data_IF_732069020004
#
_entry.id   IF_732069020004
#
_cell.length_a   1.000
_cell.length_b   1.000
_cell.length_c   1.000
_cell.angle_alpha   90.00
_cell.angle_beta   90.00
_cell.angle_gamma   90.00
#
_symmetry.space_group_name_H-M   'P 1'
#
loop_
_entity.id
_entity.type
_entity.pdbx_description
1 polymer ?
#
# COMPACT_ATOMS: atom_id res chain seq x y z
N UNK A 1 -15.02 -5.90 -18.20
CA UNK A 1 -15.12 -5.13 -17.35
C UNK A 1 -14.80 -3.68 -16.81
N UNK A 2 -15.67 -2.81 -16.89
CA UNK A 2 -15.04 -1.50 -17.07
C UNK A 2 -14.68 -1.23 -15.81
N UNK A 3 -13.31 -0.76 -16.09
CA UNK A 3 -12.71 -0.45 -14.66
C UNK A 3 -12.70 0.95 -14.81
N UNK A 4 -13.25 1.73 -13.95
CA UNK A 4 -13.44 3.17 -13.67
C UNK A 4 -12.60 3.57 -12.63
N UNK A 5 -11.68 4.82 -12.92
CA UNK A 5 -11.06 5.63 -11.69
C UNK A 5 -11.89 6.72 -10.86
N UNK A 6 -11.50 6.42 -9.70
CA UNK A 6 -12.84 7.32 -8.63
C UNK A 6 -13.04 8.69 -8.69
N UNK A 7 -11.62 8.92 -10.10
CA UNK A 7 -12.03 10.61 -10.23
C UNK A 7 -11.84 11.43 -8.83
N UNK A 8 -11.07 10.62 -7.70
CA UNK A 8 -11.39 11.97 -6.74
C UNK A 8 -10.61 13.19 -6.95
N UNK A 9 -9.72 13.09 -7.24
CA UNK A 9 -9.10 14.49 -7.68
C UNK A 9 -9.44 15.48 -8.62
N UNK A 10 -10.76 15.09 -9.60
CA UNK A 10 -11.24 15.75 -10.14
C UNK A 10 -12.61 16.38 -9.77
N UNK A 11 -12.93 16.90 -8.75
CA UNK A 11 -13.93 17.69 -8.11
C UNK A 11 -13.42 19.07 -8.22
N UNK A 12 -14.30 19.59 -9.29
CA UNK A 12 -14.10 21.18 -9.65
C UNK A 12 -14.23 21.70 -8.54
N UNK A 13 -13.33 22.84 -8.83
CA UNK A 13 -13.06 24.12 -7.86
C UNK A 13 -12.40 24.03 -6.77
N UNK A 14 -11.77 23.41 -6.34
CA UNK A 14 -11.41 23.20 -4.54
C UNK A 14 -9.92 23.07 -5.00
N UNK A 15 -9.34 23.56 -3.81
CA UNK A 15 -7.37 23.12 -3.86
C UNK A 15 -7.03 21.80 -4.12
N UNK A 16 -6.05 22.05 -4.45
CA UNK A 16 -5.78 20.40 -4.90
C UNK A 16 -5.67 19.39 -3.27
N UNK A 17 -6.42 18.51 -3.60
CA UNK A 17 -6.35 17.63 -2.73
C UNK A 17 -5.18 17.46 -2.17
N UNK A 18 -4.38 16.40 -1.35
CA UNK A 18 -3.57 15.88 -0.81
C UNK A 18 -4.21 14.27 -0.98
N UNK A 19 -2.80 13.78 -0.79
CA UNK A 19 -3.13 11.92 -0.82
C UNK A 19 -3.90 11.55 -0.42
N UNK A 20 -3.91 11.73 0.91
CA UNK A 20 -4.84 11.20 2.00
C UNK A 20 -6.22 11.58 1.95
N UNK A 21 -6.46 12.69 1.15
CA UNK A 21 -7.82 13.39 1.05
C UNK A 21 -8.03 12.49 -0.19
N UNK A 22 -7.55 12.28 -1.46
CA UNK A 22 -8.11 11.61 -2.17
C UNK A 22 -7.96 9.49 -2.22
N UNK A 23 -7.43 9.51 -0.97
CA UNK A 23 -7.30 7.99 -0.47
C UNK A 23 -8.73 7.61 0.14
N UNK A 24 -9.32 8.75 1.51
CA UNK A 24 -10.52 8.65 2.10
C UNK A 24 -11.61 8.92 0.54
N UNK A 25 -11.49 10.16 -0.33
CA UNK A 25 -12.50 10.09 -0.92
C UNK A 25 -12.66 8.72 -1.83
N UNK A 26 -11.80 8.26 -1.99
CA UNK A 26 -12.01 6.60 -2.74
C UNK A 26 -12.77 5.70 -2.13
N UNK A 27 -12.16 5.81 -0.63
CA UNK A 27 -13.04 4.89 0.32
C UNK A 27 -14.67 5.09 0.17
N UNK A 28 -14.88 6.60 -0.21
CA UNK A 28 -16.22 7.08 -0.08
C UNK A 28 -17.17 6.41 -1.46
N UNK A 29 -16.91 6.42 -2.63
CA UNK A 29 -17.18 5.65 -3.59
C UNK A 29 -16.83 4.21 -3.71
N UNK A 30 -16.23 3.42 -3.19
CA UNK A 30 -16.18 1.91 -2.91
C UNK A 30 -17.62 1.25 -2.23
N UNK A 31 -18.83 0.74 -2.69
CA UNK A 31 -19.73 0.31 -2.23
C UNK A 31 -19.07 -1.15 -0.49
N UNK A 32 -17.86 -1.99 -1.12
CA UNK A 32 -17.70 -2.76 -0.60
C UNK A 32 -16.96 -2.13 0.55
N UNK A 33 -17.08 -3.09 1.61
CA UNK A 33 -16.13 -2.35 3.37
C UNK A 33 -14.95 -2.97 3.32
N UNK A 34 -14.56 -4.09 2.49
CA UNK A 34 -13.32 -4.66 2.09
C UNK A 34 -12.45 -3.56 0.73
N UNK A 35 -11.65 -3.47 1.19
CA UNK A 35 -10.86 -3.34 -0.22
C UNK A 35 -9.72 -4.03 -0.40
N UNK A 36 -9.09 -4.09 -1.39
CA UNK A 36 -8.02 -4.68 -2.47
C UNK A 36 -6.96 -3.41 -2.81
N UNK A 37 -5.84 -3.23 -1.63
CA UNK A 37 -5.07 -1.72 -2.56
C UNK A 37 -4.16 -1.96 -2.81
N UNK A 38 -3.55 -1.60 -4.17
CA UNK A 38 -2.60 -1.72 -5.02
C UNK A 38 -2.27 -0.10 -5.46
N UNK A 39 -0.68 0.35 -5.53
CA UNK A 39 -0.30 1.34 -6.14
C UNK A 39 -0.23 1.23 -7.78
N UNK A 40 -0.24 2.81 -8.25
CA UNK A 40 -0.34 2.68 -9.64
C UNK A 40 0.77 2.34 -10.65
N UNK A 41 2.21 1.96 -9.78
CA UNK A 41 3.25 1.61 -10.39
C UNK A 41 3.67 0.43 -10.11
N UNK A 42 2.73 -0.83 -9.36
CA UNK A 42 2.39 -2.38 -9.26
C UNK A 42 2.05 -3.14 -10.01
N UNK A 43 3.61 -3.90 -10.95
CA UNK A 43 3.02 -4.56 -11.67
C UNK A 43 2.21 -6.04 -11.76
N UNK A 44 1.60 -6.83 -11.79
CA UNK A 44 1.58 -8.54 -12.06
C UNK A 44 1.96 -8.76 -12.23
N UNK A 45 2.83 -10.37 -12.16
CA UNK A 45 4.06 -10.97 -13.03
C UNK A 45 3.18 -12.32 -13.16
N UNK A 46 1.83 -12.48 -12.75
CA UNK A 46 1.06 -13.83 -13.06
C UNK A 46 -1.00 -13.65 -12.30
N UNK A 47 -1.09 -14.72 -12.71
CA UNK A 47 -2.40 -14.45 -12.20
C UNK A 47 -2.46 -14.65 -10.82
N UNK A 48 -2.93 -13.86 -9.74
CA UNK A 48 -3.32 -13.81 -8.57
C UNK A 48 -4.46 -15.07 -8.49
N UNK A 49 -4.47 -15.24 -7.28
CA UNK A 49 -5.40 -16.58 -6.51
C UNK A 49 -6.72 -15.78 -6.30
N UNK A 50 -8.09 -15.66 -7.22
CA UNK A 50 -8.94 -14.69 -6.71
C UNK A 50 -10.13 -15.96 -5.49
N UNK A 51 -10.04 -17.26 -5.47
CA UNK A 51 -10.83 -17.94 -4.58
C UNK A 51 -10.41 -17.40 -3.24
N UNK A 52 -8.39 -17.55 -3.01
CA UNK A 52 -7.71 -17.06 -1.54
C UNK A 52 -7.97 -15.67 -1.22
N UNK A 53 -8.35 -14.77 -2.03
CA UNK A 53 -8.32 -13.57 -1.42
C UNK A 53 -10.09 -13.41 -1.24
N UNK A 54 -11.05 -13.94 -1.78
CA UNK A 54 -11.84 -14.35 -1.26
C UNK A 54 -12.02 -14.84 0.06
N UNK A 55 -11.70 -16.29 0.35
CA UNK A 55 -11.32 -16.38 1.67
C UNK A 55 -10.68 -15.51 2.58
N UNK A 56 -9.86 -14.69 2.44
CA UNK A 56 -8.98 -13.78 3.15
C UNK A 56 -10.57 -12.75 3.76
N UNK A 57 -10.73 -12.12 2.73
CA UNK A 57 -11.77 -11.49 2.73
C UNK A 57 -13.30 -11.82 4.03
N UNK A 58 -13.49 -13.00 3.85
CA UNK A 58 -14.67 -13.90 4.68
C UNK A 58 -13.97 -14.09 6.15
N UNK A 59 -12.89 -14.38 6.13
CA UNK A 59 -11.56 -14.20 7.12
C UNK A 59 -11.88 -13.25 8.20
N UNK A 60 -11.52 -11.80 7.47
CA UNK A 60 -11.86 -10.38 7.88
C UNK A 60 -12.94 -9.65 8.47
N UNK A 61 -14.25 -10.34 7.39
CA UNK A 61 -15.66 -10.19 8.22
C UNK A 61 -15.84 -11.16 9.48
N UNK A 62 -15.60 -12.34 9.49
CA UNK A 62 -15.50 -12.99 10.33
C UNK A 62 -14.79 -12.79 11.89
N UNK A 63 -14.03 -11.87 11.55
CA UNK A 63 -12.95 -12.03 12.90
C UNK A 63 -12.17 -10.19 12.94
N UNK A 64 -13.66 -9.49 12.24
CA UNK A 64 -13.35 -8.33 12.57
C UNK A 64 -11.87 -7.91 12.45
N UNK A 65 -10.90 -8.15 11.39
CA UNK A 65 -9.78 -8.05 10.58
C UNK A 65 -9.77 -6.67 10.12
N UNK A 66 -8.97 -5.38 10.63
CA UNK A 66 -8.54 -4.50 10.04
C UNK A 66 -7.49 -4.63 9.01
N UNK A 67 -6.52 -5.26 8.57
CA UNK A 67 -5.62 -5.59 7.67
C UNK A 67 -5.29 -6.63 7.34
N UNK A 68 -4.91 -7.04 5.91
CA UNK A 68 -3.93 -8.45 5.79
C UNK A 68 -3.42 -7.97 4.31
N UNK A 69 -1.63 -8.31 5.04
CA UNK A 69 -0.73 -7.86 3.95
C UNK A 69 -0.47 -8.98 3.39
N UNK A 70 -0.65 -8.69 1.80
CA UNK A 70 -0.57 -9.74 1.08
C UNK A 70 1.08 -9.95 -0.14
N UNK A 71 1.60 -9.35 0.56
CA UNK A 71 2.81 -9.22 0.67
C UNK A 71 4.27 -9.33 1.27
N UNK A 72 5.36 -10.17 0.66
CA UNK A 72 6.43 -10.43 2.26
C UNK A 72 7.06 -8.86 2.18
N UNK A 73 7.28 -8.11 1.41
CA UNK A 73 7.89 -6.58 1.82
C UNK A 73 6.72 -5.92 2.56
N UNK A 74 5.70 -5.89 3.12
CA UNK A 74 4.82 -5.09 3.68
C UNK A 74 4.93 -5.35 4.82
N UNK A 75 5.39 -6.39 5.10
CA UNK A 75 5.58 -6.09 7.29
C UNK A 75 6.67 -7.06 7.57
N UNK A 76 7.43 -6.57 8.79
CA UNK A 76 8.66 -7.23 8.87
C UNK A 76 9.01 -8.02 10.04
N UNK A 77 7.99 -8.11 10.75
CA UNK A 77 7.73 -8.65 12.17
C UNK A 77 8.20 -8.32 13.28
N UNK A 78 7.78 -8.88 14.08
CA UNK A 78 7.42 -10.13 14.63
C UNK A 78 6.83 -10.69 14.38
N UNK A 79 6.41 -11.74 13.79
CA UNK A 79 4.96 -12.47 13.42
C UNK A 79 5.04 -14.23 13.78
N UNK A 80 3.51 -14.41 14.46
CA UNK A 80 3.72 -15.76 14.92
C UNK A 80 2.43 -15.93 14.11
N UNK A 81 2.70 -17.59 14.36
CA UNK A 81 1.21 -18.14 13.96
C UNK A 81 -0.27 -17.33 14.23
N UNK A 82 -1.23 -17.45 13.54
CA UNK A 82 -2.68 -17.00 13.77
C UNK A 82 -3.30 -18.20 13.98
N UNK A 83 -4.50 -17.77 14.42
CA UNK A 83 -6.19 -18.73 14.44
C UNK A 83 -6.24 -19.22 12.74
N UNK A 84 -5.59 -18.97 12.04
CA UNK A 84 -6.11 -19.43 10.54
C UNK A 84 -4.19 -19.96 10.26
N UNK A 85 -4.29 -21.07 9.05
CA UNK A 85 -2.97 -21.84 8.61
C UNK A 85 -2.50 -20.56 7.38
N UNK A 86 -3.24 -19.97 6.89
CA UNK A 86 -2.80 -18.69 5.86
C UNK A 86 -2.20 -17.47 6.68
N UNK A 87 -2.28 -17.16 7.88
CA UNK A 87 -2.32 -15.83 8.57
C UNK A 87 -1.42 -15.74 9.60
N UNK A 88 -0.24 -15.17 9.01
CA UNK A 88 0.43 -14.97 10.47
C UNK A 88 0.02 -13.46 11.27
N UNK A 89 -0.16 -13.43 12.89
CA UNK A 89 -0.22 -12.51 13.58
C UNK A 89 1.04 -11.25 13.08
N UNK A 90 0.85 -9.58 12.80
CA UNK A 90 1.87 -8.73 12.64
C UNK A 90 1.69 -8.25 14.14
N UNK A 91 3.24 -8.09 14.60
CA UNK A 91 3.28 -7.47 16.30
C UNK A 91 3.09 -5.98 15.78
N UNK A 92 2.22 -5.63 17.98
CA UNK A 92 1.43 -5.04 17.83
C UNK A 92 2.93 -3.10 17.25
N UNK A 93 4.08 -3.96 17.53
CA UNK A 93 5.17 -2.82 17.13
C UNK A 93 6.09 -2.73 16.11
N UNK A 94 5.40 -3.36 15.48
CA UNK A 94 6.11 -3.64 13.87
C UNK A 94 6.25 -2.30 13.11
N UNK A 95 7.75 -1.96 12.27
CA UNK A 95 7.75 -1.03 11.99
C UNK A 95 6.90 -0.50 10.92
N UNK A 96 6.25 -1.45 10.27
CA UNK A 96 5.05 -1.94 8.85
C UNK A 96 4.38 -2.66 9.48
N UNK A 97 3.72 -2.32 10.40
CA UNK A 97 2.30 -2.77 10.43
C UNK A 97 1.08 -2.55 9.84
N UNK A 98 1.24 -1.38 9.23
CA UNK A 98 0.61 -0.54 8.40
C UNK A 98 1.30 -0.58 7.27
N UNK A 99 0.95 -1.42 5.70
CA UNK A 99 2.55 -0.69 4.88
C UNK A 99 1.54 -0.23 3.50
N UNK A 100 1.93 0.99 2.61
CA UNK A 100 1.24 0.62 1.33
C UNK A 100 1.45 -0.28 0.43
N UNK A 101 2.20 -1.46 0.80
CA UNK A 101 2.27 -2.86 -0.42
C UNK A 101 0.83 -3.40 -0.71
N UNK A 102 0.95 -3.97 -1.56
CA UNK A 102 -0.36 -5.34 -1.72
C UNK A 102 -1.22 -5.99 -0.36
N UNK A 103 -2.83 -5.45 -0.37
CA UNK A 103 -2.55 -5.45 1.07
C UNK A 103 -4.34 -5.53 0.90
N UNK A 104 -5.00 -6.16 1.88
CA UNK A 104 -6.52 -6.38 2.21
C UNK A 104 -6.66 -4.82 3.46
N UNK A 105 -7.72 -4.06 3.32
CA UNK A 105 -8.76 -2.82 4.54
C UNK A 105 -9.68 -3.25 4.96
N UNK A 106 -9.85 -3.56 5.77
CA UNK A 106 -11.30 -2.77 5.94
C UNK A 106 -11.08 -1.40 6.21
N UNK A 107 -12.56 -0.66 5.67
CA UNK A 107 -12.42 0.79 5.16
C UNK A 107 -12.65 1.39 6.09
N UNK A 108 -13.49 1.30 6.77
CA UNK A 108 -13.65 1.47 8.17
C UNK A 108 -13.12 2.18 9.27
N UNK A 109 -12.29 0.74 9.63
CA UNK A 109 -11.30 0.58 10.19
C UNK A 109 -10.18 1.39 10.21
N UNK A 110 -9.37 1.24 8.44
CA UNK A 110 -8.58 2.07 7.78
C UNK A 110 -8.49 3.44 8.57
N UNK A 111 -9.61 3.85 7.89
CA UNK A 111 -10.07 5.39 8.02
C UNK A 111 -9.52 6.34 9.32
N UNK A 112 -9.34 5.30 10.36
CA UNK A 112 -9.19 5.82 11.79
C UNK A 112 -7.46 6.04 11.89
N UNK A 113 -6.60 5.53 11.17
CA UNK A 113 -5.33 5.61 10.58
C UNK A 113 -4.73 6.51 9.66
N UNK A 114 -5.57 7.40 8.85
CA UNK A 114 -5.38 8.62 8.08
C UNK A 114 -5.27 9.47 8.66
N UNK A 115 -4.76 10.62 8.22
CA UNK A 115 -5.16 12.10 8.32
C UNK A 115 -4.90 12.82 6.80
N UNK A 116 -6.20 13.59 6.78
CA UNK A 116 -6.25 14.42 5.64
C UNK A 116 -4.77 15.40 5.08
N UNK A 117 -3.96 15.70 5.64
CA UNK A 117 -2.93 16.22 5.86
C UNK A 117 -1.61 15.38 5.28
N UNK A 118 -1.57 14.18 5.54
CA UNK A 118 -0.48 13.22 4.95
C UNK A 118 -0.41 12.49 3.60
N UNK A 119 1.12 12.97 3.38
CA UNK A 119 1.07 12.19 1.99
C UNK A 119 1.91 10.59 2.19
N UNK A 120 1.88 9.55 1.13
CA UNK A 120 1.92 8.49 1.60
C UNK A 120 2.96 8.03 2.15
N UNK A 121 4.07 8.96 2.51
CA UNK A 121 5.11 8.14 3.35
C UNK A 121 5.40 8.66 4.74
N UNK A 122 4.13 9.72 4.96
CA UNK A 122 3.94 10.25 6.24
C UNK A 122 2.79 9.65 6.64
N UNK A 123 1.84 8.85 5.63
CA UNK A 123 0.88 8.34 6.48
C UNK A 123 1.68 6.40 6.86
N UNK A 124 2.22 6.45 6.08
CA UNK A 124 2.87 4.86 6.73
C UNK A 124 3.91 5.51 7.62
N UNK A 125 4.44 5.87 8.09
CA UNK A 125 4.94 6.31 8.89
C UNK A 125 3.83 6.52 9.99
N UNK A 126 3.41 7.51 10.14
CA UNK A 126 2.68 7.74 11.69
C UNK A 126 1.32 7.20 11.70
N UNK A 127 0.58 6.73 10.38
CA UNK A 127 -1.06 5.76 10.96
C UNK A 127 0.01 4.43 10.75
N UNK A 128 1.14 3.76 10.89
CA UNK A 128 1.76 2.86 11.56
C UNK A 128 1.72 3.09 12.97
N UNK A 129 2.65 4.68 13.82
CA UNK A 129 2.75 4.83 15.17
C UNK A 129 1.01 4.83 15.50
N UNK A 130 0.07 5.08 14.99
CA UNK A 130 -1.18 5.31 15.36
C UNK A 130 -1.72 3.51 15.63
N UNK A 131 -1.17 2.91 14.67
CA UNK A 131 -1.73 1.47 14.57
C UNK A 131 -1.03 0.71 15.64
N UNK A 132 0.12 1.35 16.11
CA UNK A 132 0.67 0.79 17.41
C UNK A 132 0.22 1.64 18.90
N UNK A 133 -0.93 2.09 18.71
CA UNK A 133 -1.70 2.35 20.23
C UNK A 133 -3.54 1.72 20.03
N UNK A 134 -3.78 1.57 19.09
CA UNK A 134 -4.80 0.77 19.13
C UNK A 134 -4.46 -0.92 18.98
N UNK A 135 -5.62 -1.65 19.64
CA UNK A 135 -5.78 -3.05 20.07
C UNK A 135 -6.32 -3.38 18.50
N UNK A 136 -6.26 -3.10 17.38
CA UNK A 136 -6.91 -3.80 16.17
C UNK A 136 -5.92 -4.79 15.48
N UNK A 137 -6.92 -5.52 14.65
CA UNK A 137 -5.79 -6.76 14.47
C UNK A 137 -5.22 -6.89 12.78
N UNK A 138 -4.51 -7.14 13.06
CA UNK A 138 -3.26 -6.87 11.75
C UNK A 138 -2.71 -8.32 11.31
N UNK A 139 -2.87 -8.95 10.65
CA UNK A 139 -2.04 -10.25 10.13
C UNK A 139 -1.27 -9.74 8.46
N UNK A 140 -0.59 -10.92 8.24
CA UNK A 140 0.06 -11.24 6.90
C UNK A 140 -0.10 -12.69 6.58
N UNK A 141 0.24 -12.84 5.49
CA UNK A 141 -0.10 -13.73 4.90
C UNK A 141 1.21 -14.54 5.37
N UNK A 142 1.16 -16.28 5.70
CA UNK A 142 1.83 -17.52 6.17
C UNK A 142 3.18 -17.31 5.17
N UNK A 143 3.95 -17.07 5.23
CA UNK A 143 5.34 -17.07 4.70
C UNK A 143 5.35 -18.28 4.22
N UNK A 144 5.78 -19.41 5.03
CA UNK A 144 6.17 -20.49 4.67
C UNK A 144 5.11 -21.02 3.62
N UNK A 145 3.56 -20.53 3.76
CA UNK A 145 2.88 -20.92 2.92
C UNK A 145 2.90 -20.59 1.39
N UNK A 146 2.96 -19.45 1.18
CA UNK A 146 2.92 -18.40 0.49
C UNK A 146 4.21 -17.68 -0.19
N UNK A 147 5.50 -18.16 -0.40
CA UNK A 147 6.55 -17.56 -0.47
C UNK A 147 6.48 -16.97 -1.68
N UNK A 148 7.41 -15.68 -1.61
CA UNK A 148 7.98 -15.06 -2.83
C UNK A 148 6.47 -14.54 -3.64
N UNK A 149 5.32 -14.35 -2.73
CA UNK A 149 3.84 -13.56 -3.33
C UNK A 149 3.64 -14.32 -3.87
N UNK A 150 3.34 -15.37 -4.44
CA UNK A 150 2.68 -16.74 -4.67
C UNK A 150 1.49 -16.55 -5.14
N UNK A 151 0.66 -16.05 -3.77
CA UNK A 151 -0.80 -15.43 -4.04
C UNK A 151 -1.41 -14.60 -4.84
N UNK A 152 -0.59 -13.39 -4.66
CA UNK A 152 -0.48 -12.16 -5.68
C UNK A 152 0.63 -11.64 -6.02
N UNK A 153 0.98 -12.35 -7.12
CA UNK A 153 2.30 -12.14 -7.90
C UNK A 153 2.25 -10.71 -8.31
N UNK A 154 3.67 -9.90 -8.06
CA UNK A 154 3.78 -8.53 -8.25
C UNK A 154 4.96 -8.29 -8.05
N UNK A 155 5.41 -6.93 -8.81
CA UNK A 155 6.73 -6.07 -8.74
C UNK A 155 5.87 -4.86 -7.86
N UNK A 156 6.60 -4.16 -6.79
CA UNK A 156 6.26 -3.38 -6.22
C UNK A 156 6.65 -1.78 -6.50
N UNK A 157 7.71 -1.77 -7.95
CA UNK A 157 7.85 -0.79 -8.70
C UNK A 157 8.09 -0.80 -9.50
N UNK A 158 7.63 -0.42 -10.58
CA UNK A 158 8.26 0.18 -12.21
C UNK A 158 9.12 1.23 -12.46
N UNK A 159 8.80 2.53 -11.11
CA UNK A 159 9.17 4.11 -11.28
C UNK A 159 9.66 4.24 -9.74
N UNK A 160 10.93 4.58 -10.22
CA UNK A 160 12.19 5.29 -9.62
C UNK A 160 12.44 6.58 -9.42
N UNK A 161 12.02 7.10 -8.72
CA UNK A 161 12.38 8.79 -8.66
C UNK A 161 11.99 9.86 -10.07
N UNK A 162 10.54 8.79 -10.43
CA UNK A 162 9.65 9.67 -11.63
C UNK A 162 10.31 9.12 -12.80
N UNK A 163 11.25 7.97 -12.67
CA UNK A 163 12.16 7.64 -13.89
C UNK A 163 11.71 5.89 -14.02
N UNK A 164 11.74 5.12 -15.35
CA UNK A 164 11.39 3.44 -15.42
C UNK A 164 12.69 3.11 -14.37
N UNK A 165 12.33 2.01 -13.75
CA UNK A 165 12.95 0.87 -13.23
C UNK A 165 13.27 -0.10 -14.66
N UNK A 166 14.45 0.09 -15.59
CA UNK A 166 15.09 -0.59 -16.34
C UNK A 166 14.79 -2.37 -16.44
N UNK A 167 15.24 -2.65 -15.25
CA UNK A 167 15.02 -4.40 -14.45
C UNK A 167 13.35 -4.96 -14.25
N UNK A 168 12.61 -3.74 -14.28
CA UNK A 168 11.44 -4.11 -13.93
C UNK A 168 10.43 -4.37 -15.15
N UNK A 169 10.68 -2.85 -16.33
CA UNK A 169 9.76 -2.96 -16.84
C UNK A 169 9.81 -3.43 -18.48
N UNK A 170 11.01 -3.76 -18.88
CA UNK A 170 11.64 -3.89 -20.32
C UNK A 170 11.04 -5.66 -20.32
N UNK A 171 11.43 -6.37 -20.19
CA UNK A 171 10.79 -7.54 -19.96
C UNK A 171 9.32 -8.29 -20.02
N UNK A 172 9.09 -6.87 -18.98
CA UNK A 172 7.35 -7.32 -18.45
C UNK A 172 6.72 -6.57 -19.88
N UNK A 173 6.94 -5.51 -20.17
CA UNK A 173 6.12 -4.55 -21.62
C UNK A 173 6.21 -5.49 -23.05
N UNK A 174 7.66 -5.90 -22.98
CA UNK A 174 7.93 -6.77 -24.21
C UNK A 174 7.02 -7.94 -23.94
N UNK A 175 7.08 -8.55 -23.28
CA UNK A 175 6.20 -9.89 -22.58
C UNK A 175 4.73 -9.69 -22.85
N UNK A 176 4.24 -9.10 -22.58
CA UNK A 176 2.86 -8.68 -22.72
C UNK A 176 2.72 -7.51 -23.97
N UNK A 177 3.21 -7.17 -24.81
CA UNK A 177 2.90 -6.22 -25.94
C UNK A 177 2.52 -5.12 -25.60
N UNK A 178 3.39 -4.33 -24.76
CA UNK A 178 2.82 -3.41 -23.92
C UNK A 178 3.46 -2.29 -24.92
N UNK A 179 3.44 -1.50 -25.68
CA UNK A 179 3.49 -0.44 -26.48
C UNK A 179 3.85 1.24 -25.37
N UNK A 180 5.06 1.63 -24.98
CA UNK A 180 4.88 2.54 -24.51
C UNK A 180 6.45 3.75 -24.81
N UNK A 181 6.07 4.63 -24.63
CA UNK A 181 7.55 5.41 -25.27
C UNK A 181 7.74 6.08 -24.04
N UNK A 182 9.40 4.85 -24.10
CA UNK A 182 10.25 5.28 -22.53
C UNK A 182 10.55 6.64 -22.64
N UNK A 183 10.81 7.68 -23.41
CA UNK A 183 11.62 8.75 -23.62
C UNK A 183 10.75 9.88 -22.81
N UNK A 184 9.38 9.78 -22.63
CA UNK A 184 8.88 10.86 -22.12
C UNK A 184 9.14 10.60 -20.09
N UNK A 185 9.51 9.65 -19.89
CA UNK A 185 10.27 9.37 -18.11
C UNK A 185 11.31 8.81 -18.21
N UNK A 186 12.19 8.78 -19.69
CA UNK A 186 13.50 8.07 -19.30
C UNK A 186 13.71 6.92 -18.12
N UNK A 187 14.83 6.23 -18.35
CA UNK A 187 15.01 5.51 -17.24
C UNK A 187 15.62 5.75 -16.13
N UNK A 188 15.67 5.52 -14.90
CA UNK A 188 16.46 5.39 -13.43
C UNK A 188 17.87 4.99 -13.59
N UNK A 189 18.94 5.87 -13.33
CA UNK A 189 20.12 5.77 -12.91
C UNK A 189 20.72 5.77 -11.18
N UNK A 190 21.04 4.72 -10.79
CA UNK A 190 21.26 4.60 -9.88
C UNK A 190 22.69 6.03 -9.22
N UNK A 191 22.15 6.81 -8.65
CA UNK A 191 23.33 7.76 -7.54
C UNK A 191 24.39 7.00 -6.83
N UNK A 192 25.14 7.43 -6.87
CA UNK A 192 26.15 6.91 -5.36
C UNK A 192 26.11 7.98 -4.73
N UNK A 193 25.83 9.29 -5.08
CA UNK A 193 25.51 10.35 -3.98
C UNK A 193 24.47 10.15 -3.10
N UNK A 194 24.88 10.30 -1.60
CA UNK A 194 23.42 10.77 -0.63
C UNK A 194 22.57 11.51 -0.66
N UNK A 195 21.32 11.55 -0.81
CA UNK A 195 20.71 13.00 -1.26
C UNK A 195 21.13 14.24 0.13
N UNK A 196 21.37 15.15 -0.43
CA UNK A 196 21.23 16.19 0.59
C UNK A 196 20.15 15.84 1.34
N UNK A 197 20.26 16.21 2.99
CA UNK A 197 19.59 16.06 3.85
C UNK A 197 18.52 17.53 3.91
N UNK A 198 17.32 17.94 3.08
CA UNK A 198 17.05 18.88 3.51
C UNK A 198 16.71 20.02 4.84
N UNK A 199 17.07 20.70 5.11
CA UNK A 199 17.01 21.37 6.29
C UNK A 199 15.05 21.44 7.06
N UNK A 200 14.79 21.12 8.35
CA UNK A 200 14.23 20.88 9.11
C UNK A 200 13.04 22.37 9.36
N UNK A 201 12.26 22.19 8.72
CA UNK A 201 11.34 23.87 8.52
C UNK A 201 10.18 23.57 9.69
N UNK A 202 10.00 25.02 10.58
CA UNK A 202 8.37 24.78 11.69
C UNK A 202 7.44 24.21 11.06
N UNK A 203 7.49 24.48 9.83
CA UNK A 203 6.07 23.61 9.17
C UNK A 203 6.00 21.92 8.80
N UNK A 204 7.60 21.42 8.91
CA UNK A 204 7.55 20.19 8.91
C UNK A 204 7.51 19.80 10.59
N UNK A 205 7.79 20.36 11.18
CA UNK A 205 7.54 20.25 12.99
C UNK A 205 6.41 20.08 13.23
N UNK A 206 5.45 21.37 12.87
CA UNK A 206 4.34 21.28 13.02
C UNK A 206 3.26 20.16 12.37
N UNK A 207 3.42 19.82 11.17
CA UNK A 207 3.20 18.85 10.40
C UNK A 207 3.18 17.27 10.94
N UNK A 208 4.11 16.93 11.43
CA UNK A 208 4.87 15.79 12.37
C UNK A 208 4.29 16.14 13.46
N UNK A 209 4.00 17.11 14.25
CA UNK A 209 3.21 16.85 15.64
C UNK A 209 1.80 16.41 15.37
N UNK A 210 1.05 17.38 14.57
CA UNK A 210 -0.14 17.28 14.14
C UNK A 210 -0.56 15.96 13.57
N UNK A 211 0.28 15.18 12.82
CA UNK A 211 0.10 13.72 12.53
C UNK A 211 0.03 12.75 13.99
N UNK A 212 0.94 13.01 15.05
CA UNK A 212 0.74 12.10 15.98
C UNK A 212 -0.26 11.53 17.13
N UNK A 213 -0.85 13.28 16.90
CA UNK A 213 -2.06 13.07 17.46
C UNK A 213 -3.48 12.84 16.34
#
# INVERSE_FOLDING_TARGET
MDIRPTQASLRTGQAELTWSECFLNAFDTIESDYVLYLQEDYFLKGFAQPAKIQELVNLMQAHDITYVGLSDPGNLGPFTPSFHPDLWTVGQKDAYRISLQASLFNKEKMRRYVRKHENPWQFEYFGNKRAHRVKDSFYTLNRDLYPHNDLFPYDATGIVSKQWDKKVVLELFEKHHIDIDYAQRGFFTPTTQKPKRKPITVENVLSRLKSLI
#
